data_IF_976532356217
#
_entry.id   IF_976532356217
#
_cell.length_a   1.000
_cell.length_b   1.000
_cell.length_c   1.000
_cell.angle_alpha   90.00
_cell.angle_beta   90.00
_cell.angle_gamma   90.00
#
_symmetry.space_group_name_H-M   'P 1'
#
loop_
_entity.id
_entity.type
_entity.pdbx_description
1 polymer ?
#
# COMPACT_ATOMS: atom_id res chain seq x y z
N UNK A 1 5.40 -36.00 5.02
CA UNK A 1 4.13 -36.20 4.54
C UNK A 1 3.75 -35.22 4.06
N UNK A 2 2.89 -35.36 2.74
CA UNK A 2 2.52 -34.08 1.99
C UNK A 2 1.08 -34.20 2.39
N UNK A 3 0.82 -33.17 3.15
CA UNK A 3 -0.83 -32.73 3.55
C UNK A 3 -1.64 -32.22 2.30
N UNK A 4 -2.22 -33.17 1.72
CA UNK A 4 -3.70 -32.91 0.55
C UNK A 4 -4.63 -33.01 1.43
N UNK A 5 -4.32 -32.12 2.18
CA UNK A 5 -5.97 -31.42 3.00
C UNK A 5 -6.76 -30.39 2.24
N UNK A 6 -8.06 -31.23 1.53
CA UNK A 6 -9.02 -30.40 0.73
C UNK A 6 -9.34 -29.50 1.70
N UNK A 7 -9.21 -28.21 1.39
CA UNK A 7 -9.97 -27.12 2.26
C UNK A 7 -11.19 -27.27 1.42
N UNK A 8 -12.25 -27.48 2.46
CA UNK A 8 -13.58 -27.52 2.66
C UNK A 8 -14.23 -26.35 2.85
N UNK A 9 -14.74 -25.68 1.08
CA UNK A 9 -14.86 -24.48 1.56
C UNK A 9 -16.23 -23.79 2.63
N UNK A 10 -16.97 -24.68 2.84
CA UNK A 10 -18.38 -24.92 3.52
C UNK A 10 -17.52 -24.92 5.21
N UNK A 11 -16.65 -25.29 5.14
CA UNK A 11 -15.39 -24.98 6.91
C UNK A 11 -14.89 -24.12 6.51
N UNK A 12 -14.14 -23.70 5.63
CA UNK A 12 -13.33 -22.15 6.03
C UNK A 12 -14.44 -21.10 5.82
N UNK A 13 -15.45 -20.78 5.71
CA UNK A 13 -16.66 -20.22 5.46
C UNK A 13 -17.13 -20.04 7.27
N UNK A 14 -17.30 -21.22 7.75
CA UNK A 14 -17.61 -21.27 9.32
C UNK A 14 -16.56 -21.12 10.40
N UNK A 15 -15.15 -21.51 9.41
CA UNK A 15 -14.33 -20.60 10.64
C UNK A 15 -14.01 -19.27 10.14
N UNK A 16 -14.17 -18.73 9.23
CA UNK A 16 -13.87 -17.50 8.90
C UNK A 16 -15.14 -16.45 9.54
N UNK A 17 -16.32 -17.22 9.62
CA UNK A 17 -17.44 -16.23 10.54
C UNK A 17 -17.02 -15.90 12.18
N UNK A 18 -16.18 -16.22 12.35
CA UNK A 18 -15.52 -15.75 13.78
C UNK A 18 -14.28 -15.42 13.76
N UNK A 19 -14.08 -14.68 12.72
CA UNK A 19 -12.87 -13.68 12.15
C UNK A 19 -13.30 -12.27 11.99
N UNK A 20 -13.45 -11.65 12.59
CA UNK A 20 -13.74 -10.30 11.89
C UNK A 20 -12.90 -9.75 11.11
N UNK A 21 -11.43 -10.19 10.80
CA UNK A 21 -10.91 -10.16 9.30
C UNK A 21 -11.75 -10.46 8.25
N UNK A 22 -12.37 -11.63 8.24
CA UNK A 22 -12.39 -12.43 7.32
C UNK A 22 -13.62 -11.72 6.36
N UNK A 23 -14.08 -10.76 6.93
CA UNK A 23 -14.93 -9.80 5.62
C UNK A 23 -13.62 -8.76 4.69
N UNK A 24 -13.79 -8.97 3.53
CA UNK A 24 -13.09 -7.97 2.92
C UNK A 24 -14.07 -6.48 2.26
N UNK A 25 -13.66 -5.76 2.73
CA UNK A 25 -14.54 -4.84 1.81
C UNK A 25 -13.76 -3.67 1.19
N UNK A 26 -14.07 -3.07 -0.06
CA UNK A 26 -13.04 -2.57 -1.10
C UNK A 26 -13.97 -1.00 -1.33
N UNK A 27 -12.98 -0.27 -1.35
CA UNK A 27 -13.74 1.10 -1.97
C UNK A 27 -12.39 1.93 -3.16
N UNK A 28 -12.89 2.54 -4.19
CA UNK A 28 -11.94 2.83 -5.76
C UNK A 28 -11.14 1.83 -6.43
N UNK A 29 -11.83 0.54 -6.32
CA UNK A 29 -10.77 -0.70 -6.60
C UNK A 29 -11.77 -0.93 -8.14
N UNK A 30 -12.26 0.00 -8.84
CA UNK A 30 -12.87 -0.05 -10.56
C UNK A 30 -11.89 0.27 -11.61
N UNK A 31 -12.18 -0.35 -12.29
CA UNK A 31 -11.33 -0.39 -13.63
C UNK A 31 -9.88 -1.34 -13.26
N UNK A 32 -8.93 -0.44 -13.88
CA UNK A 32 -7.48 -0.53 -13.89
C UNK A 32 -6.51 -0.86 -12.18
N UNK A 33 -7.31 0.06 -11.19
CA UNK A 33 -7.02 0.13 -9.78
C UNK A 33 -7.52 -1.18 -9.25
N UNK A 34 -8.15 -2.18 -9.45
CA UNK A 34 -8.60 -3.30 -8.82
C UNK A 34 -6.65 -4.27 -8.83
N UNK A 35 -5.60 -4.04 -9.38
CA UNK A 35 -4.76 -4.77 -9.63
C UNK A 35 -3.98 -4.09 -8.60
N UNK A 36 -4.23 -3.21 -7.69
CA UNK A 36 -3.90 -3.19 -6.01
C UNK A 36 -4.36 -3.42 -4.83
N UNK A 37 -5.81 -4.16 -5.24
CA UNK A 37 -6.10 -4.78 -4.02
C UNK A 37 -5.34 -6.09 -3.33
N UNK A 38 -4.63 -6.94 -3.98
CA UNK A 38 -4.12 -7.83 -3.61
C UNK A 38 -3.01 -7.52 -2.80
N UNK A 39 -1.93 -6.73 -3.53
CA UNK A 39 -1.04 -6.05 -2.58
C UNK A 39 -1.24 -5.49 -1.19
N UNK A 40 -2.37 -4.44 -1.84
CA UNK A 40 -2.68 -3.67 -0.22
C UNK A 40 -3.55 -4.62 0.72
N UNK A 41 -3.92 -5.94 0.35
CA UNK A 41 -4.76 -7.00 1.52
C UNK A 41 -3.25 -7.20 1.95
N UNK A 42 -2.33 -7.73 1.27
CA UNK A 42 -1.49 -8.99 1.39
C UNK A 42 -0.33 -7.63 2.68
N UNK A 43 -0.30 -6.52 2.28
CA UNK A 43 0.45 -5.83 3.21
C UNK A 43 -0.60 -5.42 4.71
N UNK A 44 -1.41 -5.86 4.48
CA UNK A 44 -2.64 -4.98 5.85
C UNK A 44 -2.81 -6.53 6.28
N UNK A 45 -2.51 -7.55 5.79
CA UNK A 45 -2.43 -8.58 6.37
C UNK A 45 -1.12 -9.27 7.28
N UNK A 46 -0.15 -8.68 6.62
CA UNK A 46 1.41 -8.74 7.11
C UNK A 46 1.51 -8.51 8.26
N UNK A 47 1.11 -7.10 8.23
CA UNK A 47 1.01 -6.07 9.31
C UNK A 47 0.18 -6.24 10.60
N UNK A 48 -0.68 -6.92 10.25
CA UNK A 48 -2.35 -6.92 11.02
C UNK A 48 -3.36 -6.10 11.33
N UNK A 49 -2.73 -4.91 10.35
CA UNK A 49 -3.26 -3.90 9.86
C UNK A 49 -4.62 -3.93 9.90
N UNK A 50 -6.02 -2.89 10.10
CA UNK A 50 -7.24 -2.86 9.91
C UNK A 50 -7.56 -2.89 8.74
N UNK A 51 -7.04 -2.01 7.97
CA UNK A 51 -6.86 -1.52 6.42
C UNK A 51 -5.91 -0.84 5.56
N UNK A 52 -5.49 -1.17 4.91
CA UNK A 52 -4.40 -0.71 3.50
C UNK A 52 -5.31 0.33 2.64
N UNK A 53 -4.61 1.32 2.46
CA UNK A 53 -4.94 2.23 1.23
C UNK A 53 -3.85 2.43 0.34
N UNK A 54 -3.80 2.73 -0.84
CA UNK A 54 -3.26 3.36 -1.81
C UNK A 54 -3.80 4.91 -2.32
N UNK A 55 -2.80 5.85 -1.66
CA UNK A 55 -2.97 7.48 -1.28
C UNK A 55 -2.17 7.93 -2.46
N UNK A 56 -2.49 9.00 -3.03
CA UNK A 56 -2.27 10.09 -4.07
C UNK A 56 -2.40 11.79 -3.08
N UNK A 57 -0.78 12.21 -2.79
CA UNK A 57 -1.25 13.50 -2.37
C UNK A 57 -0.96 14.18 -3.55
N UNK A 58 -1.99 15.28 -3.62
CA UNK A 58 -2.21 16.71 -4.27
C UNK A 58 -2.13 17.78 -4.18
N UNK A 59 -2.33 18.74 -4.83
CA UNK A 59 -2.21 20.23 -3.66
C UNK A 59 -3.66 20.12 -2.78
N UNK A 60 -4.24 19.21 -3.32
CA UNK A 60 -5.59 19.79 -2.12
C UNK A 60 -5.76 18.82 -1.52
N UNK A 61 -4.67 18.17 -1.14
CA UNK A 61 -4.48 17.03 0.14
C UNK A 61 -4.50 15.56 -0.52
N UNK A 62 -3.89 14.22 0.54
CA UNK A 62 -4.37 13.65 0.64
C UNK A 62 -6.04 12.41 0.00
N UNK A 63 -5.59 12.00 -1.19
CA UNK A 63 -6.80 11.26 -1.72
C UNK A 63 -6.53 9.69 -2.16
N UNK A 64 -7.62 9.01 -1.28
CA UNK A 64 -7.23 7.43 -1.06
C UNK A 64 -7.97 7.08 -2.56
N UNK A 65 -7.15 6.64 -3.15
CA UNK A 65 -7.18 6.04 -4.67
C UNK A 65 -7.93 4.31 -4.38
N UNK A 66 -7.74 3.45 -4.04
CA UNK A 66 -7.60 2.34 -3.46
C UNK A 66 -8.12 2.37 -2.16
N UNK A 67 -9.26 1.35 -1.05
CA UNK A 67 -9.23 1.17 0.20
C UNK A 67 -9.37 -0.60 0.05
N UNK A 68 -8.34 -0.90 0.98
CA UNK A 68 -9.21 -2.66 1.55
C UNK A 68 -9.26 -2.48 2.89
N UNK A 69 -10.26 -2.57 3.34
CA UNK A 69 -10.85 -3.05 4.94
C UNK A 69 -10.94 -4.05 5.08
N UNK A 70 -10.17 -4.57 6.07
CA UNK A 70 -10.71 -5.63 7.16
C UNK A 70 -11.23 -5.65 8.00
N UNK A 71 -11.36 -4.63 8.72
CA UNK A 71 -12.50 -4.32 10.13
C UNK A 71 -13.94 -4.14 9.98
N UNK A 72 -14.10 -3.19 8.71
CA UNK A 72 -15.48 -2.51 7.97
C UNK A 72 -16.34 -2.58 6.76
N UNK A 73 -17.61 -2.96 7.29
CA UNK A 73 -18.13 -2.83 6.21
C UNK A 73 -19.71 -1.84 6.28
N UNK A 74 -18.90 -0.84 5.08
CA UNK A 74 -18.71 -0.81 3.73
C UNK A 74 -17.30 -0.33 3.78
N UNK A 75 -16.66 -0.01 3.28
CA UNK A 75 -14.65 0.16 3.09
C UNK A 75 -14.87 2.04 4.01
N UNK A 76 -13.74 1.94 4.48
CA UNK A 76 -13.80 3.29 4.65
C UNK A 76 -13.10 4.09 3.63
N UNK A 77 -13.95 5.47 3.28
CA UNK A 77 -13.53 5.88 2.31
C UNK A 77 -12.70 7.39 2.15
N UNK A 78 -12.27 7.56 3.56
CA UNK A 78 -10.80 8.88 4.00
C UNK A 78 -10.32 8.06 4.96
N UNK A 79 -8.90 7.54 4.53
CA UNK A 79 -7.80 7.36 5.18
C UNK A 79 -7.49 8.44 5.79
N UNK A 80 -7.67 8.66 7.13
CA UNK A 80 -7.77 9.77 8.52
C UNK A 80 -6.64 11.23 7.99
N UNK A 81 -7.90 12.56 8.06
CA UNK A 81 -7.18 13.85 7.63
C UNK A 81 -5.68 13.95 8.89
N UNK A 82 -4.85 14.48 7.72
CA UNK A 82 -3.64 14.44 8.98
C UNK A 82 -2.86 13.59 8.32
N UNK A 83 -2.50 12.75 7.25
CA UNK A 83 -1.77 11.53 6.74
C UNK A 83 -0.38 12.43 6.14
N UNK A 84 1.03 12.13 7.11
CA UNK A 84 1.77 13.00 6.50
C UNK A 84 1.99 12.94 5.05
N UNK A 85 2.34 13.86 4.37
CA UNK A 85 2.81 13.40 2.97
C UNK A 85 4.13 12.89 3.08
N UNK A 86 4.08 11.73 2.30
CA UNK A 86 5.36 11.48 2.25
C UNK A 86 6.46 12.54 1.50
N UNK A 87 7.37 13.02 2.64
CA UNK A 87 8.00 13.64 2.05
C UNK A 87 9.10 13.64 0.54
N UNK A 88 10.03 14.66 0.33
CA UNK A 88 10.93 14.17 -0.57
C UNK A 88 12.13 13.04 -0.39
N UNK A 89 12.07 12.60 0.30
CA UNK A 89 12.51 11.06 0.69
C UNK A 89 12.58 10.21 -0.51
N UNK A 90 13.54 9.73 -1.28
CA UNK A 90 14.07 8.39 -2.77
C UNK A 90 13.14 7.56 -1.82
N UNK A 91 12.17 6.70 -2.71
CA UNK A 91 11.73 5.28 -2.20
C UNK A 91 13.03 4.53 -2.42
N UNK A 92 13.06 3.15 -1.35
CA UNK A 92 12.04 2.74 -0.75
C UNK A 92 12.17 4.04 0.82
N UNK A 93 10.97 4.42 1.25
CA UNK A 93 10.88 5.09 2.26
C UNK A 93 10.07 4.49 3.30
N UNK A 94 9.84 4.24 4.46
CA UNK A 94 8.70 3.40 5.56
C UNK A 94 8.79 4.40 6.79
N UNK A 95 7.72 4.95 7.34
CA UNK A 95 7.60 6.11 8.26
C UNK A 95 6.29 5.21 9.07
N UNK A 96 6.94 5.76 10.94
CA UNK A 96 5.85 4.92 11.66
C UNK A 96 5.23 6.45 12.03
N UNK A 97 3.77 6.83 12.42
CA UNK A 97 3.33 7.77 12.96
C UNK A 97 2.14 7.63 13.99
N UNK A 98 2.13 7.27 15.36
CA UNK A 98 1.19 6.48 15.91
C UNK A 98 1.28 4.99 15.54
N UNK A 99 -0.17 4.64 15.49
CA UNK A 99 -0.33 3.66 14.55
C UNK A 99 -0.25 3.10 13.14
N UNK A 100 -0.17 4.50 12.51
CA UNK A 100 -0.14 4.41 11.47
C UNK A 100 1.27 4.09 10.44
N UNK A 101 1.19 3.48 9.17
CA UNK A 101 2.24 3.40 8.85
C UNK A 101 2.65 3.98 7.75
N UNK A 102 3.39 4.39 6.69
CA UNK A 102 3.10 5.31 5.06
C UNK A 102 4.63 4.44 4.51
N UNK A 103 4.18 4.11 3.30
CA UNK A 103 5.46 3.66 2.96
C UNK A 103 5.17 4.42 1.39
N UNK A 104 6.15 4.70 0.76
CA UNK A 104 6.63 5.98 -0.15
C UNK A 104 6.47 5.00 -1.32
N UNK A 105 6.50 5.40 -2.61
CA UNK A 105 6.04 4.43 -3.85
C UNK A 105 6.90 5.59 -4.89
N UNK A 106 6.96 7.05 -4.40
CA UNK A 106 7.47 7.94 -5.71
C UNK A 106 6.43 8.37 -5.89
N UNK A 107 6.74 9.11 -7.43
CA UNK A 107 6.07 10.28 -7.97
C UNK A 107 5.69 9.90 -9.23
N UNK A 108 4.13 10.29 -9.57
CA UNK A 108 3.92 9.37 -10.93
C UNK A 108 2.83 10.68 -11.14
N UNK A 109 3.13 10.42 -12.51
CA UNK A 109 1.83 12.08 -13.34
C UNK A 109 2.48 13.24 -12.21
N UNK A 110 3.03 13.74 -11.85
CA UNK A 110 3.72 14.45 -11.09
C UNK A 110 3.23 15.12 -9.47
N UNK A 111 2.40 13.99 -8.78
CA UNK A 111 1.84 13.88 -7.72
C UNK A 111 2.77 13.02 -6.99
N UNK A 112 2.69 13.12 -5.82
CA UNK A 112 3.07 11.86 -4.67
C UNK A 112 2.71 10.96 -4.46
N UNK A 113 3.13 9.71 -4.09
CA UNK A 113 1.51 8.39 -4.10
C UNK A 113 3.08 7.40 -2.98
N UNK A 114 2.02 7.00 -2.32
CA UNK A 114 2.15 6.00 -1.02
C UNK A 114 1.07 5.36 -0.64
N UNK A 115 1.76 4.18 0.41
CA UNK A 115 0.62 2.77 0.45
C UNK A 115 0.55 3.75 2.17
N UNK A 116 -0.56 3.50 2.60
CA UNK A 116 -1.36 3.66 4.23
C UNK A 116 -1.80 2.46 4.98
N UNK A 117 -1.17 2.20 5.70
CA UNK A 117 -1.98 1.42 6.98
C UNK A 117 -2.19 1.79 8.23
N UNK A 118 -3.26 1.46 8.53
CA UNK A 118 -3.93 1.92 9.95
C UNK A 118 -4.92 1.08 11.13
N UNK A 119 -4.92 1.10 11.85
CA UNK A 119 -5.86 0.60 12.92
C UNK A 119 -4.95 -0.16 14.31
N UNK A 120 -4.98 -1.41 14.70
CA UNK A 120 -3.91 -2.11 15.27
C UNK A 120 -3.46 -3.25 14.50
N UNK A 121 -2.13 -3.49 15.05
CA UNK A 121 -0.64 -2.91 15.60
C UNK A 121 0.14 -3.39 14.19
N UNK A 122 1.74 -2.53 14.14
CA UNK A 122 2.31 -2.60 13.30
C UNK A 122 3.93 -2.80 13.94
N UNK A 123 4.00 -4.00 14.24
CA UNK A 123 5.86 -4.68 14.43
C UNK A 123 6.44 -4.66 13.08
N UNK A 124 7.39 -3.31 12.79
CA UNK A 124 7.93 -3.61 11.25
C UNK A 124 9.15 -4.65 11.01
N UNK A 125 9.36 -5.51 12.09
CA UNK A 125 10.76 -6.54 12.38
C UNK A 125 10.64 -7.67 11.13
N UNK A 126 9.41 -8.46 11.57
CA UNK A 126 9.77 -9.27 10.55
C UNK A 126 9.04 -9.22 9.01
N UNK A 127 8.33 -8.50 9.15
CA UNK A 127 7.87 -8.18 8.07
C UNK A 127 8.19 -7.22 7.09
N UNK A 128 9.14 -6.32 7.35
CA UNK A 128 10.12 -5.14 6.22
C UNK A 128 10.15 -5.50 5.60
N UNK A 129 10.69 -6.55 5.23
CA UNK A 129 11.09 -6.83 3.15
C UNK A 129 10.00 -7.01 3.11
N UNK A 130 9.08 -8.21 3.30
CA UNK A 130 7.51 -8.36 2.54
C UNK A 130 6.83 -6.73 2.34
N UNK A 131 6.89 -5.55 3.07
CA UNK A 131 6.46 -4.61 2.85
C UNK A 131 6.90 -3.79 1.69
N UNK A 132 8.06 -4.14 1.59
CA UNK A 132 9.15 -3.30 0.90
C UNK A 132 8.56 -3.93 -0.92
N UNK A 133 8.74 -5.25 -0.63
CA UNK A 133 8.10 -5.73 -2.22
C UNK A 133 7.18 -5.55 -2.57
N UNK A 134 6.11 -5.77 -1.55
CA UNK A 134 4.41 -5.41 -1.81
C UNK A 134 4.74 -3.69 -2.27
N UNK A 135 4.97 -2.89 -1.57
CA UNK A 135 5.54 -1.59 -1.81
C UNK A 135 5.93 -1.30 -3.44
N UNK A 136 6.97 -2.00 -3.83
CA UNK A 136 7.70 -2.37 -5.27
C UNK A 136 6.18 -2.60 -6.58
N UNK A 137 6.06 -3.60 -5.83
CA UNK A 137 4.40 -4.12 -6.41
C UNK A 137 3.62 -2.73 -6.91
N UNK A 138 3.29 -2.64 -5.83
CA UNK A 138 2.16 -1.04 -5.94
C UNK A 138 2.93 -0.20 -6.79
N UNK A 139 4.12 -0.16 -6.91
CA UNK A 139 5.22 0.99 -7.48
C UNK A 139 5.29 0.58 -9.05
N UNK A 140 5.23 -0.45 -9.37
CA UNK A 140 5.58 -1.43 -10.73
C UNK A 140 3.83 -0.91 -11.00
N UNK A 141 3.12 -1.06 -10.83
CA UNK A 141 1.47 -0.94 -10.98
C UNK A 141 1.20 0.47 -11.53
N UNK A 142 1.79 1.44 -10.72
CA UNK A 142 1.53 2.91 -11.14
C UNK A 142 1.82 3.24 -12.26
N UNK A 143 3.69 2.68 -12.15
CA UNK A 143 4.30 3.19 -13.50
C UNK A 143 4.01 2.37 -14.69
N UNK A 144 3.31 1.52 -14.76
CA UNK A 144 2.09 0.89 -16.05
C UNK A 144 1.12 1.66 -16.50
N UNK A 145 0.05 2.51 -15.12
CA UNK A 145 -1.03 3.01 -15.46
C UNK A 145 -0.42 3.92 -15.41
N UNK A 146 0.46 5.08 -15.26
CA UNK A 146 0.85 6.16 -16.02
C UNK A 146 1.40 6.25 -17.38
N UNK A 147 1.81 5.00 -18.21
CA UNK A 147 2.64 4.81 -19.15
C UNK A 147 3.97 5.38 -19.06
N UNK A 148 4.69 4.47 -18.64
CA UNK A 148 6.33 4.67 -19.35
C UNK A 148 6.66 6.01 -19.10
N UNK A 149 6.60 6.94 -18.21
CA UNK A 149 7.52 8.03 -17.63
C UNK A 149 8.40 7.22 -16.04
N UNK A 150 9.29 6.61 -16.49
CA UNK A 150 10.03 7.06 -15.15
C UNK A 150 10.25 7.35 -14.50
N UNK A 151 10.57 7.29 -13.14
CA UNK A 151 10.70 7.70 -11.74
C UNK A 151 11.98 8.81 -12.26
N UNK A 152 11.35 9.54 -12.18
CA UNK A 152 12.58 10.84 -12.52
C UNK A 152 13.38 11.41 -10.91
N UNK A 153 14.21 10.53 -10.79
CA UNK A 153 15.16 10.40 -9.77
C UNK A 153 16.06 11.77 -10.11
N UNK A 154 15.11 12.87 -9.42
CA UNK A 154 16.09 13.96 -9.24
C UNK A 154 17.45 13.75 -8.48
N UNK A 155 18.41 14.03 -9.06
CA UNK A 155 19.54 14.11 -8.11
C UNK A 155 21.19 13.27 -8.41
N UNK A 156 21.04 13.27 -9.33
CA UNK A 156 22.67 13.27 -9.93
C UNK A 156 23.15 13.76 -11.20
N UNK A 157 23.49 15.15 -10.91
CA UNK A 157 23.89 15.98 -11.74
C UNK A 157 25.24 15.46 -12.49
N UNK A 158 25.35 14.85 -13.69
CA UNK A 158 27.25 14.28 -14.04
C UNK A 158 28.12 15.46 -14.03
N UNK A 159 28.75 15.50 -12.98
CA UNK A 159 30.03 16.56 -13.01
C UNK A 159 30.71 16.22 -14.25
N UNK A 160 30.71 18.02 -15.06
CA UNK A 160 31.66 17.89 -15.95
C UNK A 160 32.81 17.57 -15.85
N UNK A 161 33.50 16.57 -16.70
CA UNK A 161 34.77 16.25 -16.85
C UNK A 161 35.57 16.99 -17.72
N UNK A 162 36.03 18.71 -17.19
CA UNK A 162 36.61 19.24 -17.64
C UNK A 162 37.44 20.53 -16.16
N UNK A 163 37.93 19.47 -15.47
CA UNK A 163 39.15 20.08 -15.22
C UNK A 163 40.35 18.83 -14.74
N UNK A 164 40.92 18.75 -15.37
CA UNK A 164 42.13 17.76 -15.05
C UNK A 164 43.54 18.45 -16.23
#
# INVERSE_FOLDING_TARGET
MRDDTVIHLDDYRRSTASDPRAGLSLAGAEGGRRHFTLPLWRMASATGADWAGLVRWTGDGPDAVTVVDLAAGPARSEPAEGLPRPTDAVPPDIRMVGSQLTLALGRYGGDSWGVVLGGAAVPLGSVRDQLLFLAGECAGLLALEAGTTSPEVEGLSPSDPSDA
#
